data_IF_127754977008
#
_entry.id   IF_127754977008
#
_cell.length_a   1.000
_cell.length_b   1.000
_cell.length_c   1.000
_cell.angle_alpha   90.00
_cell.angle_beta   90.00
_cell.angle_gamma   90.00
#
_symmetry.space_group_name_H-M   'P 1'
#
loop_
_entity.id
_entity.type
_entity.pdbx_description
1 polymer ?
#
# COMPACT_ATOMS: atom_id res chain seq x y z
N UNK A 1 4.46 32.31 -50.06
CA UNK A 1 5.57 31.99 -48.71
C UNK A 1 4.93 32.59 -47.47
N UNK A 2 3.95 33.18 -47.23
CA UNK A 2 3.05 33.07 -45.93
C UNK A 2 2.69 32.09 -45.26
N UNK A 3 1.83 31.15 -46.01
CA UNK A 3 1.39 30.17 -45.73
C UNK A 3 2.13 29.32 -44.69
N UNK A 4 3.22 28.68 -45.47
CA UNK A 4 3.90 28.06 -44.97
C UNK A 4 4.58 28.54 -43.58
N UNK A 5 5.12 29.50 -43.25
CA UNK A 5 5.49 29.97 -42.23
C UNK A 5 4.81 30.06 -40.83
N UNK A 6 3.37 30.47 -41.17
CA UNK A 6 1.98 29.97 -40.17
C UNK A 6 2.01 28.89 -39.74
N UNK A 7 2.10 28.44 -40.51
CA UNK A 7 1.64 26.35 -40.12
C UNK A 7 2.77 26.32 -39.48
N UNK A 8 4.34 26.62 -39.74
CA UNK A 8 5.55 26.55 -38.73
C UNK A 8 5.25 26.32 -37.65
N UNK A 9 4.84 27.89 -37.38
CA UNK A 9 4.44 28.65 -35.99
C UNK A 9 3.50 28.33 -35.25
N UNK A 10 2.49 27.80 -35.67
CA UNK A 10 1.15 26.77 -34.86
C UNK A 10 1.73 25.55 -34.49
N UNK A 11 2.88 24.73 -35.21
CA UNK A 11 3.40 23.41 -34.87
C UNK A 11 4.24 23.57 -33.80
N UNK A 12 5.22 24.77 -34.16
CA UNK A 12 6.28 25.35 -32.59
C UNK A 12 5.53 25.38 -31.17
N UNK A 13 4.69 26.26 -31.63
CA UNK A 13 3.19 26.28 -30.68
C UNK A 13 2.83 25.09 -30.00
N UNK A 14 2.71 24.72 -30.52
CA UNK A 14 1.78 23.31 -30.09
C UNK A 14 2.85 22.26 -29.35
N UNK A 15 4.09 22.24 -30.13
CA UNK A 15 5.31 20.93 -29.59
C UNK A 15 5.63 21.87 -27.74
N UNK A 16 6.05 23.24 -28.27
CA UNK A 16 6.23 23.72 -26.97
C UNK A 16 4.55 23.75 -25.91
N UNK A 17 3.64 23.59 -25.96
CA UNK A 17 2.04 23.41 -25.05
C UNK A 17 2.16 21.88 -25.18
N UNK A 18 2.44 21.04 -25.67
CA UNK A 18 3.11 19.48 -25.00
C UNK A 18 3.80 19.30 -24.26
N UNK A 19 5.13 20.22 -24.29
CA UNK A 19 6.31 19.57 -23.98
C UNK A 19 6.20 20.19 -22.25
N UNK A 20 5.30 20.77 -21.68
CA UNK A 20 5.07 21.25 -20.44
C UNK A 20 3.81 20.53 -19.48
N UNK A 21 3.80 19.38 -20.64
CA UNK A 21 2.76 18.74 -19.65
C UNK A 21 3.07 17.75 -18.97
N UNK A 22 3.24 18.02 -17.55
CA UNK A 22 4.00 16.71 -16.40
C UNK A 22 2.64 15.94 -15.94
N UNK A 23 2.95 14.74 -16.40
CA UNK A 23 2.19 13.29 -16.59
C UNK A 23 2.48 13.29 -14.96
N UNK A 24 1.63 13.45 -13.82
CA UNK A 24 2.07 12.93 -12.68
C UNK A 24 1.84 11.02 -12.84
N UNK A 25 2.54 10.37 -12.41
CA UNK A 25 2.32 8.83 -12.69
C UNK A 25 2.18 8.37 -11.04
N UNK A 26 2.09 9.22 -10.49
CA UNK A 26 1.80 8.87 -9.08
C UNK A 26 1.27 10.36 -7.68
N UNK A 27 1.28 10.57 -6.87
CA UNK A 27 1.11 11.34 -6.16
C UNK A 27 2.29 12.70 -6.75
N UNK A 28 1.11 14.13 -6.92
CA UNK A 28 2.08 14.70 -7.19
C UNK A 28 2.93 15.76 -6.41
N UNK A 29 3.77 16.26 -6.80
CA UNK A 29 4.51 17.43 -5.79
C UNK A 29 4.19 18.94 -5.26
N UNK A 30 4.13 18.66 -3.63
CA UNK A 30 3.11 19.74 -3.67
C UNK A 30 3.45 21.13 -4.08
N UNK A 31 2.78 22.18 -4.66
CA UNK A 31 3.13 23.49 -5.12
C UNK A 31 3.19 24.73 -3.36
N UNK A 32 2.76 24.18 -2.85
CA UNK A 32 3.31 24.84 -1.44
C UNK A 32 3.36 24.03 -0.24
N UNK A 33 3.75 25.01 1.08
CA UNK A 33 4.61 24.11 1.55
C UNK A 33 3.54 23.08 2.73
N UNK A 34 2.20 23.40 2.68
CA UNK A 34 1.10 22.64 3.22
C UNK A 34 -0.41 22.72 2.93
N UNK A 35 -1.28 21.80 2.45
CA UNK A 35 -2.12 21.56 1.92
C UNK A 35 -3.13 20.87 2.86
N UNK A 36 -3.40 20.94 3.72
CA UNK A 36 -4.09 20.08 4.85
C UNK A 36 -5.68 20.01 4.43
N UNK A 37 -6.17 18.82 4.10
CA UNK A 37 -7.42 18.27 3.33
C UNK A 37 -8.65 19.36 4.89
N UNK A 38 -9.78 19.52 3.77
CA UNK A 38 -11.14 20.04 4.40
C UNK A 38 -11.50 18.45 5.23
N UNK A 39 -11.99 19.00 6.23
CA UNK A 39 -12.83 17.46 6.99
C UNK A 39 -13.18 16.96 5.83
N UNK A 40 -13.83 15.86 5.67
CA UNK A 40 -14.35 14.92 4.56
C UNK A 40 -16.59 15.76 5.27
N UNK A 41 -16.93 16.11 5.78
CA UNK A 41 -18.10 16.38 6.16
C UNK A 41 -18.18 18.00 6.03
N UNK A 42 -17.45 18.28 5.47
CA UNK A 42 -17.30 19.53 4.69
C UNK A 42 -17.01 19.60 2.99
N UNK A 43 -16.50 19.00 2.77
CA UNK A 43 -15.62 18.47 1.12
C UNK A 43 -17.19 18.27 0.31
N UNK A 44 -17.21 19.33 -0.42
CA UNK A 44 -18.08 19.70 -1.34
C UNK A 44 -17.75 19.69 -2.57
N UNK A 45 -16.36 19.67 -3.23
CA UNK A 45 -15.76 19.46 -4.37
C UNK A 45 -14.90 18.59 -4.51
N UNK A 46 -15.12 17.78 -5.70
CA UNK A 46 -14.04 16.32 -5.63
C UNK A 46 -13.08 17.02 -7.00
N UNK A 47 -11.69 16.75 -6.78
CA UNK A 47 -11.02 16.49 -7.51
C UNK A 47 -9.96 15.65 -7.38
N UNK A 48 -8.66 15.71 -8.00
CA UNK A 48 -7.96 14.87 -7.77
C UNK A 48 -6.93 15.07 -6.32
N UNK A 49 -6.70 14.08 -5.59
CA UNK A 49 -6.49 14.51 -4.63
C UNK A 49 -7.83 15.23 -3.29
N UNK A 50 -7.92 16.33 -2.22
CA UNK A 50 -8.48 17.09 -1.40
C UNK A 50 -8.61 18.60 -1.56
N UNK A 51 -9.47 18.83 -1.24
CA UNK A 51 -10.06 20.27 -1.28
C UNK A 51 -9.13 20.94 0.26
N UNK A 52 -8.41 21.94 0.12
CA UNK A 52 -7.22 22.69 0.98
C UNK A 52 -8.30 23.16 1.66
N UNK A 53 -7.90 23.36 3.32
CA UNK A 53 -8.19 23.70 4.52
C UNK A 53 -7.91 25.45 4.03
N UNK A 54 -8.76 26.49 4.14
CA UNK A 54 -7.80 28.06 4.58
C UNK A 54 -6.72 28.03 5.27
N UNK A 55 -5.69 28.47 4.45
CA UNK A 55 -4.49 28.89 5.25
C UNK A 55 -4.62 29.58 6.56
N UNK A 56 -5.60 30.45 6.99
CA UNK A 56 -5.57 31.27 8.19
C UNK A 56 -6.03 30.05 9.37
N UNK A 57 -6.85 29.31 8.65
CA UNK A 57 -7.34 28.25 9.64
C UNK A 57 -6.67 27.04 9.99
N UNK A 58 -5.41 26.91 9.47
CA UNK A 58 -4.46 25.77 9.84
C UNK A 58 -3.27 25.96 10.53
N UNK A 59 -3.47 25.11 11.54
CA UNK A 59 -2.62 25.09 12.79
C UNK A 59 -2.33 23.54 12.87
N UNK A 60 -1.00 23.71 14.06
CA UNK A 60 -0.32 22.58 14.32
C UNK A 60 -1.12 21.09 14.52
N UNK A 61 -2.40 21.22 15.23
CA UNK A 61 -3.35 20.38 14.99
C UNK A 61 -3.67 19.78 13.62
N UNK A 62 -3.57 20.01 12.94
CA UNK A 62 -3.86 19.53 10.97
C UNK A 62 -2.56 18.71 10.69
N UNK A 63 -1.65 18.47 11.24
CA UNK A 63 -0.36 17.79 11.45
C UNK A 63 -0.32 16.91 12.22
N UNK A 64 -0.94 16.41 12.97
CA UNK A 64 -0.62 15.60 14.08
C UNK A 64 -2.09 14.59 14.22
N UNK A 65 -1.86 12.92 14.41
CA UNK A 65 -2.57 12.30 14.83
C UNK A 65 -2.23 11.22 15.37
N UNK A 66 -3.18 10.51 16.35
CA UNK A 66 -3.02 8.92 17.47
C UNK A 66 -4.11 8.01 16.89
N UNK A 67 -4.32 7.82 15.49
CA UNK A 67 -4.98 6.98 14.74
C UNK A 67 -4.52 5.29 15.24
N UNK A 68 -3.09 5.47 15.41
CA UNK A 68 -2.06 4.32 15.16
C UNK A 68 -1.79 3.87 16.95
N UNK A 69 -2.23 4.63 17.88
CA UNK A 69 -1.61 4.73 19.20
C UNK A 69 -2.05 3.30 19.62
N UNK A 70 -3.25 2.63 19.46
CA UNK A 70 -3.57 1.24 20.23
C UNK A 70 -3.47 0.43 18.41
N UNK A 71 -3.64 -0.54 19.18
CA UNK A 71 -3.85 -2.04 18.30
C UNK A 71 -5.00 -2.00 18.13
N UNK A 72 -5.34 -2.70 16.44
CA UNK A 72 -6.76 -2.97 15.98
C UNK A 72 -7.45 -4.53 16.60
N UNK A 73 -8.60 -4.43 16.20
CA UNK A 73 -9.37 -5.74 16.56
C UNK A 73 -9.04 -6.79 15.15
N UNK A 74 -8.18 -7.68 15.03
CA UNK A 74 -7.89 -8.91 14.67
C UNK A 74 -9.48 -9.18 13.43
N UNK A 75 -9.34 -9.77 12.53
CA UNK A 75 -10.08 -10.72 11.74
C UNK A 75 -9.80 -12.33 12.06
N UNK A 76 -10.66 -12.56 11.20
CA UNK A 76 -10.65 -14.46 11.09
C UNK A 76 -9.37 -14.98 10.68
N UNK A 77 -8.55 -14.18 10.03
CA UNK A 77 -6.82 -14.44 9.75
C UNK A 77 -5.80 -14.28 11.20
N UNK A 78 -6.25 -13.64 12.24
CA UNK A 78 -5.50 -13.14 12.85
C UNK A 78 -5.00 -11.60 12.97
N UNK A 79 -5.32 -10.97 12.07
CA UNK A 79 -4.64 -9.36 11.36
C UNK A 79 -5.59 -8.81 11.34
N UNK A 80 -4.69 -7.62 11.72
CA UNK A 80 -6.22 -5.95 11.63
C UNK A 80 -5.01 -4.87 10.58
N UNK A 81 -5.44 -4.69 10.23
CA UNK A 81 -4.61 -3.69 9.27
C UNK A 81 -5.63 -1.92 9.22
N UNK A 82 -4.68 -0.98 9.85
CA UNK A 82 -5.17 0.33 9.80
C UNK A 82 -4.12 1.22 8.79
N UNK A 83 -4.58 1.59 8.23
CA UNK A 83 -4.43 2.46 7.11
C UNK A 83 -4.94 4.12 6.94
N UNK A 84 -3.76 5.07 7.71
CA UNK A 84 -3.61 6.16 8.02
C UNK A 84 -3.37 7.25 6.56
N UNK A 85 -4.51 7.27 5.64
CA UNK A 85 -4.26 8.13 4.40
C UNK A 85 -4.73 9.76 4.89
N UNK A 86 -4.36 10.17 3.42
CA UNK A 86 -5.08 11.86 3.70
C UNK A 86 -6.37 12.08 3.96
N UNK A 87 -7.39 10.79 3.53
CA UNK A 87 -8.55 10.56 3.98
C UNK A 87 -8.90 10.97 5.81
N UNK A 88 -7.90 10.50 6.08
CA UNK A 88 -7.99 9.86 7.90
C UNK A 88 -7.18 10.95 8.57
N UNK A 89 -6.24 11.86 7.64
CA UNK A 89 -5.14 12.53 8.81
C UNK A 89 -4.65 13.68 7.03
N UNK A 90 -5.95 14.43 7.41
CA UNK A 90 -5.63 15.27 6.36
C UNK A 90 -4.16 15.98 6.52
N UNK A 91 -3.30 16.66 7.44
CA UNK A 91 -2.37 16.92 6.97
C UNK A 91 -1.72 16.50 5.94
N UNK A 92 -1.68 15.28 5.40
CA UNK A 92 -0.59 14.08 4.94
C UNK A 92 -1.32 14.42 3.04
N UNK A 93 -2.24 15.38 2.93
CA UNK A 93 -2.92 16.16 1.79
C UNK A 93 -1.45 16.90 0.94
N UNK A 94 -1.61 16.51 -0.35
CA UNK A 94 -0.57 16.85 -1.39
C UNK A 94 0.88 16.28 -0.85
N UNK A 95 1.18 15.51 0.28
CA UNK A 95 2.59 15.71 0.80
C UNK A 95 3.03 14.06 0.32
N UNK A 96 2.47 13.03 -0.42
CA UNK A 96 2.84 11.91 -1.54
C UNK A 96 3.23 10.78 -0.46
N UNK A 97 2.58 11.25 1.14
CA UNK A 97 3.14 10.22 2.29
C UNK A 97 1.57 9.61 2.93
N UNK A 98 1.24 7.98 3.28
CA UNK A 98 0.66 7.66 4.51
C UNK A 98 1.37 6.75 5.15
N UNK A 99 0.66 6.71 6.29
CA UNK A 99 1.29 5.70 7.19
C UNK A 99 0.17 4.64 7.82
N UNK A 100 0.52 3.40 7.97
CA UNK A 100 -0.64 2.07 8.54
C UNK A 100 0.35 1.70 9.86
N UNK A 101 -0.53 0.70 10.40
CA UNK A 101 -0.42 0.21 11.22
C UNK A 101 -1.13 -1.56 11.39
N UNK A 102 -0.40 -2.49 11.51
CA UNK A 102 -0.83 -3.86 11.79
C UNK A 102 -0.31 -4.55 12.70
N UNK A 103 -1.54 -4.89 13.47
CA UNK A 103 -1.26 -6.36 14.59
C UNK A 103 -1.63 -7.72 13.81
N UNK A 104 -0.71 -8.65 14.67
CA UNK A 104 -1.04 -9.80 14.54
C UNK A 104 -1.32 -10.70 15.32
N UNK A 105 -2.06 -11.37 15.35
CA UNK A 105 -2.44 -12.54 16.59
C UNK A 105 -0.83 -13.48 16.03
N UNK A 106 -0.77 -14.62 17.39
CA UNK A 106 0.12 -16.00 17.10
C UNK A 106 -0.43 -16.52 15.95
N UNK A 107 0.49 -17.12 14.99
CA UNK A 107 0.34 -17.39 13.63
C UNK A 107 -0.70 -16.64 12.92
N UNK A 108 -0.92 -15.34 12.96
CA UNK A 108 -1.83 -14.17 12.61
C UNK A 108 -1.56 -13.85 10.85
N UNK A 109 -2.21 -14.12 9.90
CA UNK A 109 -1.79 -13.55 8.20
C UNK A 109 -3.01 -12.49 8.29
N UNK A 110 -2.05 -11.96 8.11
CA UNK A 110 -2.62 -10.25 6.71
C UNK A 110 -2.08 -11.19 5.43
N UNK A 111 -3.16 -11.55 4.81
CA UNK A 111 -3.66 -12.54 3.46
C UNK A 111 -2.94 -11.71 2.47
N UNK A 112 -2.70 -12.16 1.39
CA UNK A 112 -2.41 -11.57 -0.22
C UNK A 112 -3.05 -10.56 -0.61
N UNK A 113 -2.44 -9.29 -0.50
CA UNK A 113 -2.98 -8.31 -1.08
C UNK A 113 -1.49 -7.06 -1.86
N UNK A 114 -2.29 -6.27 -2.41
CA UNK A 114 -1.32 -5.08 -3.14
C UNK A 114 -2.17 -3.83 -2.58
N UNK A 115 -0.89 -2.83 -3.15
CA UNK A 115 -1.43 -1.33 -3.27
C UNK A 115 -1.11 -0.62 -4.13
N UNK A 116 -2.09 -0.48 -5.00
CA UNK A 116 -2.28 -0.10 -6.54
C UNK A 116 -1.44 0.97 -6.80
N UNK A 117 -1.47 2.22 -5.85
CA UNK A 117 -0.94 3.26 -5.99
C UNK A 117 0.60 3.68 -5.57
N UNK A 118 0.78 2.72 -4.46
CA UNK A 118 2.06 2.82 -3.73
C UNK A 118 3.19 1.59 -3.29
N UNK A 119 4.45 1.75 -3.23
CA UNK A 119 4.62 1.37 -2.55
C UNK A 119 4.95 1.18 -1.72
N UNK A 120 5.05 0.19 -0.48
CA UNK A 120 4.95 -0.19 1.09
C UNK A 120 6.67 -0.32 1.73
N UNK A 121 6.81 0.62 3.03
CA UNK A 121 8.05 -0.09 3.78
C UNK A 121 7.20 -0.24 4.66
N UNK A 122 7.75 -1.08 5.60
CA UNK A 122 7.29 -1.57 6.65
C UNK A 122 8.75 -1.24 7.70
N UNK A 123 8.55 -1.39 9.27
CA UNK A 123 9.60 -1.54 10.54
C UNK A 123 8.68 -2.62 10.99
N UNK A 124 9.25 -3.01 11.85
CA UNK A 124 9.00 -4.20 13.05
C UNK A 124 8.97 -3.77 14.49
N UNK A 125 8.16 -3.60 15.05
CA UNK A 125 8.21 -3.25 16.40
C UNK A 125 8.03 -3.97 17.44
N UNK A 126 7.42 -5.06 16.96
CA UNK A 126 7.35 -6.55 18.01
C UNK A 126 6.88 -8.08 17.08
N UNK A 127 7.52 -9.06 18.07
CA UNK A 127 7.52 -10.10 17.23
C UNK A 127 8.05 -10.71 16.36
N UNK A 128 8.00 -11.57 15.49
CA UNK A 128 8.70 -11.96 14.39
C UNK A 128 7.88 -12.67 13.32
N UNK A 129 8.17 -12.18 12.01
CA UNK A 129 7.51 -12.24 10.84
C UNK A 129 7.86 -13.00 9.53
N UNK A 130 7.32 -13.79 8.95
CA UNK A 130 7.37 -13.93 7.50
C UNK A 130 7.16 -12.98 6.45
N UNK A 131 7.75 -12.37 6.33
CA UNK A 131 7.54 -11.18 4.70
C UNK A 131 7.59 -11.91 3.75
N UNK A 132 6.79 -11.73 2.69
CA UNK A 132 7.14 -11.43 0.92
C UNK A 132 6.41 -11.16 0.06
N UNK A 133 6.56 -10.91 -0.99
CA UNK A 133 6.39 -10.57 -2.57
C UNK A 133 6.24 -11.27 -3.57
N UNK A 134 5.55 -11.29 -4.58
CA UNK A 134 5.56 -12.37 -5.58
C UNK A 134 5.77 -11.19 -6.74
N UNK A 135 6.67 -11.07 -8.07
CA UNK A 135 6.59 -10.24 -8.59
C UNK A 135 6.08 -10.77 -10.18
N UNK A 136 6.65 -9.93 -10.75
CA UNK A 136 5.73 -10.37 -12.28
C UNK A 136 6.37 -11.60 -13.34
N UNK A 137 7.75 -11.82 -12.81
CA UNK A 137 7.63 -13.48 -13.73
C UNK A 137 7.84 -14.26 -12.39
N UNK A 138 6.70 -14.37 -11.43
CA UNK A 138 6.09 -15.29 -10.65
C UNK A 138 7.29 -15.71 -9.77
N UNK A 139 8.16 -14.61 -9.42
CA UNK A 139 9.31 -15.17 -8.58
C UNK A 139 9.05 -14.64 -6.82
N UNK A 140 8.99 -15.72 -6.00
CA UNK A 140 8.50 -15.08 -4.67
C UNK A 140 10.04 -14.60 -3.77
N UNK A 141 9.89 -13.51 -3.39
CA UNK A 141 11.31 -13.17 -2.42
C UNK A 141 10.00 -13.29 -0.93
N UNK A 142 11.06 -13.96 -0.18
CA UNK A 142 10.46 -13.82 1.39
C UNK A 142 11.53 -13.99 2.22
N UNK A 143 11.36 -13.53 3.78
CA UNK A 143 12.27 -13.44 4.40
C UNK A 143 11.39 -13.52 5.85
N UNK A 144 12.30 -14.34 7.50
CA UNK A 144 11.99 -14.05 8.34
C UNK A 144 12.57 -12.61 8.48
N UNK A 145 11.67 -11.60 9.49
CA UNK A 145 11.57 -10.69 9.74
C UNK A 145 12.04 -10.71 11.27
N UNK A 146 12.29 -9.96 12.23
CA UNK A 146 11.96 -9.69 13.59
C UNK A 146 12.32 -7.99 14.02
N UNK A 147 12.12 -7.43 14.79
CA UNK A 147 12.16 -6.60 15.68
C UNK A 147 13.40 -5.28 15.11
N UNK A 148 13.00 -4.44 14.87
CA UNK A 148 14.04 -3.64 14.24
C UNK A 148 14.65 -3.72 12.73
N UNK A 149 13.75 -4.94 11.74
CA UNK A 149 14.39 -4.87 9.99
C UNK A 149 13.07 -3.95 9.45
N UNK A 150 13.39 -3.63 8.51
CA UNK A 150 12.86 -2.82 7.51
C UNK A 150 13.05 -4.11 6.27
N UNK A 151 11.75 -3.93 6.07
CA UNK A 151 10.83 -4.39 4.76
C UNK A 151 10.57 -3.80 3.87
N UNK A 152 10.44 -4.00 2.25
CA UNK A 152 10.04 -3.47 1.21
C UNK A 152 8.88 -3.90 0.22
N UNK A 153 8.25 -3.71 -0.44
CA UNK A 153 7.24 -4.29 -0.98
C UNK A 153 6.87 -3.26 -2.54
N UNK A 154 7.32 -3.44 -3.33
CA UNK A 154 7.37 -2.81 -4.87
C UNK A 154 5.88 -2.37 -5.21
N UNK A 155 5.17 -1.32 -5.69
CA UNK A 155 3.90 -0.46 -5.50
C UNK A 155 3.21 -1.93 -6.97
N UNK A 156 2.20 -2.18 -6.51
CA UNK A 156 0.90 -2.94 -6.96
C UNK A 156 1.50 -4.72 -7.21
N UNK A 157 2.54 -4.76 -6.38
CA UNK A 157 2.74 -6.18 -6.35
C UNK A 157 1.98 -7.24 -5.25
N UNK A 158 1.69 -8.33 -4.94
CA UNK A 158 0.75 -9.27 -4.47
C UNK A 158 1.68 -9.60 -3.01
N UNK A 159 1.59 -9.20 -1.87
CA UNK A 159 2.43 -9.14 -0.45
C UNK A 159 1.64 -9.82 0.85
N UNK A 160 1.90 -10.44 1.45
CA UNK A 160 1.60 -10.86 2.68
C UNK A 160 2.56 -10.50 3.98
N UNK A 161 2.06 -11.19 4.84
CA UNK A 161 2.73 -10.96 6.27
C UNK A 161 2.17 -12.45 7.35
N UNK A 162 3.01 -12.86 7.57
CA UNK A 162 2.69 -14.41 9.02
C UNK A 162 3.59 -14.40 9.96
N UNK A 163 2.78 -14.02 10.87
CA UNK A 163 3.60 -14.38 12.24
C UNK A 163 3.78 -15.41 11.96
N UNK A 164 5.15 -16.00 12.45
CA UNK A 164 5.44 -17.12 12.87
C UNK A 164 5.77 -17.79 14.36
N UNK A 165 5.41 -16.49 15.54
CA UNK A 165 5.76 -16.39 16.82
C UNK A 165 4.49 -16.93 17.37
N UNK A 166 4.44 -17.30 18.50
CA UNK A 166 3.65 -18.08 19.22
C UNK A 166 2.82 -16.31 20.21
N UNK A 167 3.51 -15.29 20.26
CA UNK A 167 3.38 -14.34 20.92
C UNK A 167 2.55 -13.42 19.79
N UNK A 168 1.76 -11.95 19.73
CA UNK A 168 1.47 -10.79 18.96
C UNK A 168 2.48 -10.10 18.41
N UNK A 169 2.42 -9.97 17.07
CA UNK A 169 3.39 -9.25 16.33
C UNK A 169 2.79 -7.26 15.78
N UNK A 170 3.50 -6.77 15.87
CA UNK A 170 3.00 -5.41 15.55
C UNK A 170 4.34 -4.64 14.49
N UNK A 171 3.84 -4.44 13.38
CA UNK A 171 3.95 -3.48 11.97
C UNK A 171 3.83 -2.01 11.99
N UNK A 172 4.83 -1.38 11.41
CA UNK A 172 4.34 0.27 11.15
C UNK A 172 4.72 0.43 9.93
N UNK A 173 4.08 0.67 8.76
CA UNK A 173 3.96 0.71 7.39
C UNK A 173 4.02 2.28 6.95
N UNK A 174 5.18 2.81 5.81
CA UNK A 174 4.98 3.63 5.23
C UNK A 174 4.76 3.90 3.66
N UNK A 175 4.05 4.38 3.26
CA UNK A 175 3.74 4.50 1.30
C UNK A 175 4.05 5.65 0.62
N UNK A 176 4.74 6.04 0.01
CA UNK A 176 4.54 6.50 -0.84
C UNK A 176 3.56 7.61 -1.67
N UNK A 177 2.49 7.32 -0.67
CA UNK A 177 0.94 7.90 -1.96
C UNK A 177 0.22 8.26 -0.61
N UNK A 178 -0.55 9.06 -0.69
CA UNK A 178 -1.71 10.02 0.60
C UNK A 178 -2.35 8.81 0.18
N UNK A 179 -2.88 8.19 -0.56
CA UNK A 179 -4.02 7.13 -0.79
C UNK A 179 -3.40 6.10 -1.34
N UNK A 180 -2.81 5.54 -1.14
CA UNK A 180 -1.72 3.84 -1.65
C UNK A 180 -3.44 2.72 -1.73
N UNK A 181 -3.99 2.71 -1.64
CA UNK A 181 -5.66 1.99 -2.09
C UNK A 181 -5.20 0.63 -1.09
N UNK A 182 -5.78 -0.35 -0.94
CA UNK A 182 -5.88 -1.49 -0.33
C UNK A 182 -6.60 -3.11 -1.05
N UNK A 183 -6.03 -3.40 -1.76
CA UNK A 183 -6.82 -4.93 -2.56
C UNK A 183 -6.28 -6.12 -1.99
N UNK A 184 -7.10 -6.53 -1.04
CA UNK A 184 -6.72 -7.80 -0.63
C UNK A 184 -7.54 -8.84 -1.63
N UNK A 185 -6.85 -9.98 -1.46
CA UNK A 185 -7.62 -11.61 -2.66
C UNK A 185 -8.70 -11.55 -1.23
N UNK A 186 -9.87 -11.25 -1.82
CA UNK A 186 -11.20 -11.91 -1.26
C UNK A 186 -11.40 -13.44 -1.29
N UNK A 187 -11.51 -14.29 -0.30
CA UNK A 187 -11.83 -15.45 -0.70
C UNK A 187 -13.06 -15.97 -0.98
N UNK A 188 -12.92 -15.40 -1.98
CA UNK A 188 -14.51 -15.52 -3.41
C UNK A 188 -14.57 -16.77 -3.77
N UNK A 189 -14.72 -17.83 -3.50
CA UNK A 189 -14.27 -19.00 -4.44
C UNK A 189 -13.88 -20.40 -3.53
N UNK A 190 -12.99 -20.02 -2.72
CA UNK A 190 -12.18 -21.24 -1.77
C UNK A 190 -12.72 -20.96 -0.15
N UNK A 191 -13.34 -21.96 -0.18
CA UNK A 191 -13.38 -22.49 1.84
C UNK A 191 -12.46 -21.64 2.83
N UNK A 192 -13.52 -20.54 3.49
CA UNK A 192 -12.35 -19.68 4.70
C UNK A 192 -12.19 -20.48 5.59
N UNK A 193 -12.73 -21.89 5.44
CA UNK A 193 -12.28 -23.08 6.88
C UNK A 193 -10.98 -22.51 7.68
N UNK A 194 -11.11 -22.91 9.16
CA UNK A 194 -9.82 -22.90 9.62
C UNK A 194 -8.83 -23.64 8.89
N UNK A 195 -8.78 -24.87 8.40
CA UNK A 195 -8.06 -25.87 7.56
C UNK A 195 -7.34 -25.44 6.41
N UNK A 196 -8.25 -24.40 5.52
CA UNK A 196 -7.67 -23.94 4.20
C UNK A 196 -6.42 -22.83 4.53
N UNK A 197 -6.98 -22.07 5.71
CA UNK A 197 -6.09 -21.25 6.34
C UNK A 197 -4.99 -21.79 6.75
N UNK A 198 -4.98 -22.53 7.46
CA UNK A 198 -3.74 -23.54 7.78
C UNK A 198 -3.14 -24.17 7.07
N UNK A 199 -3.55 -24.98 5.40
CA UNK A 199 -2.91 -25.10 4.42
C UNK A 199 -1.83 -24.04 4.00
N UNK A 200 -2.45 -22.97 3.89
CA UNK A 200 -1.54 -21.85 3.25
C UNK A 200 -0.79 -21.09 4.14
N UNK A 201 -0.37 -21.07 5.34
CA UNK A 201 -0.01 -20.96 6.13
C UNK A 201 1.30 -22.19 6.33
N UNK A 202 1.04 -23.07 6.20
CA UNK A 202 2.41 -24.78 5.93
C UNK A 202 2.96 -24.62 4.82
N UNK A 203 2.32 -23.92 3.88
CA UNK A 203 2.74 -23.72 2.32
C UNK A 203 3.96 -22.75 2.48
N UNK A 204 2.92 -21.21 2.98
CA UNK A 204 4.15 -20.21 2.90
C UNK A 204 5.63 -20.26 3.68
N UNK A 205 5.28 -21.25 4.66
CA UNK A 205 6.51 -21.71 5.78
C UNK A 205 7.77 -22.86 5.21
N UNK A 206 7.02 -23.40 4.65
CA UNK A 206 8.01 -24.30 3.67
C UNK A 206 8.46 -23.88 2.78
N UNK A 207 8.00 -22.99 2.19
CA UNK A 207 8.65 -22.35 0.86
C UNK A 207 9.74 -21.68 1.50
N UNK A 208 9.74 -20.43 2.73
CA UNK A 208 10.58 -19.92 3.71
C UNK A 208 11.61 -21.29 3.43
N UNK A 209 11.59 -22.00 4.18
CA UNK A 209 13.05 -23.07 4.52
C UNK A 209 13.50 -24.03 3.26
N UNK A 210 12.47 -23.89 2.33
CA UNK A 210 13.39 -24.35 1.09
C UNK A 210 14.47 -23.86 0.45
N UNK A 211 14.59 -22.19 0.46
CA UNK A 211 15.36 -21.12 -0.27
C UNK A 211 15.79 -21.70 -2.21
N UNK A 212 14.60 -22.60 -1.97
CA UNK A 212 14.23 -23.47 -3.92
C UNK A 212 13.48 -22.43 -4.77
N UNK A 213 13.99 -22.43 -5.79
CA UNK A 213 13.78 -21.31 -6.96
C UNK A 213 12.73 -22.05 -7.47
N UNK A 214 12.13 -23.38 -7.43
CA UNK A 214 11.03 -23.76 -7.73
C UNK A 214 9.53 -23.76 -7.64
N UNK A 215 9.45 -22.54 -8.25
CA UNK A 215 8.62 -21.66 -7.95
C UNK A 215 6.63 -21.84 -8.75
N UNK A 216 7.50 -22.56 -10.10
CA UNK A 216 5.73 -23.28 -10.63
C UNK A 216 4.88 -23.85 -10.01
N UNK A 217 4.36 -24.00 -9.24
CA UNK A 217 4.05 -25.02 -8.56
C UNK A 217 2.81 -24.32 -7.91
N UNK A 218 2.78 -22.76 -7.18
CA UNK A 218 2.40 -22.42 -6.73
C UNK A 218 0.88 -21.61 -7.67
N UNK A 219 1.22 -20.96 -8.63
CA UNK A 219 0.69 -20.68 -9.58
C UNK A 219 -0.60 -21.36 -10.22
N UNK A 220 0.05 -22.28 -10.65
CA UNK A 220 -1.29 -23.40 -12.31
C UNK A 220 -2.33 -23.87 -11.40
N UNK A 221 -2.14 -24.30 -10.36
CA UNK A 221 -2.96 -25.20 -9.70
C UNK A 221 -4.10 -24.46 -8.71
N UNK A 222 -3.31 -24.49 -6.75
CA UNK A 222 -3.85 -23.62 -5.93
C UNK A 222 -4.17 -22.03 -6.41
N UNK A 223 -2.96 -21.21 -6.67
CA UNK A 223 -4.06 -20.06 -6.64
C UNK A 223 -4.46 -19.87 -7.64
N UNK A 224 -4.97 -20.27 -8.92
CA UNK A 224 -5.98 -20.81 -10.17
C UNK A 224 -7.04 -21.39 -9.25
N UNK A 225 -7.12 -22.45 -8.55
CA UNK A 225 -8.22 -23.33 -8.05
C UNK A 225 -8.51 -22.65 -6.27
N UNK A 226 -8.00 -20.93 -6.03
CA UNK A 226 -8.56 -20.16 -4.98
C UNK A 226 -8.58 -18.94 -5.38
N UNK A 227 -8.03 -18.39 -6.09
CA UNK A 227 -8.51 -16.88 -6.65
C UNK A 227 -8.92 -17.10 -8.21
N UNK A 228 -9.47 -18.00 -8.61
CA UNK A 228 -10.66 -17.80 -10.02
C UNK A 228 -11.80 -18.01 -9.65
#
# INVERSE_FOLDING_TARGET
MKLKSFAHLFFMLFFVAFSNIQICLGDCDNLQDTCPAVPPNKQTIFINGLQCKNPVNVTAQDFRTTKLSNAGSTDIFGASMNIVSAAEFGGLNTLGLSIGRTDLDGNGLLNFHYHPRATEMIFVTKGVLLAGFVDTNNQYFQKLIKVGDVFVFPKALFHFYLNTGFEEATIFSVYNSQNPGFVSLSPTTFDTTLESLDKIKRKLISLSASEAQDVNSFISQEMESIYS
#
